data_IF_760068520428
#
_entry.id   IF_760068520428
#
_cell.length_a   1.000
_cell.length_b   1.000
_cell.length_c   1.000
_cell.angle_alpha   90.00
_cell.angle_beta   90.00
_cell.angle_gamma   90.00
#
_symmetry.space_group_name_H-M   'P 1'
#
loop_
_entity.id
_entity.type
_entity.pdbx_description
1 polymer ?
#
# COMPACT_ATOMS: atom_id res chain seq x y z
N UNK A 1 37.46 -6.69 65.13
CA UNK A 1 37.64 -5.04 65.07
C UNK A 1 37.94 -5.47 63.17
N UNK A 2 36.88 -5.22 62.49
CA UNK A 2 37.14 -4.94 61.20
C UNK A 2 37.67 -3.78 60.76
N UNK A 3 38.50 -3.84 60.06
CA UNK A 3 39.27 -2.05 59.60
C UNK A 3 38.08 -1.56 58.57
N UNK A 4 38.03 -0.40 59.14
CA UNK A 4 37.24 0.49 58.89
C UNK A 4 37.88 0.89 57.17
N UNK A 5 37.15 0.15 56.39
CA UNK A 5 37.52 0.80 54.62
C UNK A 5 37.50 2.08 54.67
N UNK A 6 38.69 3.05 54.39
CA UNK A 6 37.99 4.87 54.43
C UNK A 6 38.15 4.73 52.80
N UNK A 7 36.79 5.05 52.70
CA UNK A 7 36.32 4.97 50.92
C UNK A 7 37.23 6.04 50.77
N UNK A 8 38.59 6.29 49.47
CA UNK A 8 39.14 7.01 49.09
C UNK A 8 37.83 7.41 48.13
N UNK A 9 37.98 8.60 48.70
CA UNK A 9 37.26 9.75 47.67
C UNK A 9 37.90 10.65 46.31
N UNK A 10 38.87 10.04 46.45
CA UNK A 10 39.57 10.58 45.15
C UNK A 10 40.12 9.99 43.85
N UNK A 11 40.22 8.87 44.34
CA UNK A 11 39.81 7.71 43.80
C UNK A 11 38.27 7.22 42.82
N UNK A 12 37.47 7.82 43.80
CA UNK A 12 36.34 7.82 43.67
C UNK A 12 35.78 8.65 42.34
N UNK A 13 36.14 10.19 42.90
CA UNK A 13 36.19 11.36 41.92
C UNK A 13 36.74 11.01 40.69
N UNK A 14 38.09 10.50 40.52
CA UNK A 14 38.59 10.40 39.28
C UNK A 14 38.51 9.51 38.50
N UNK A 15 37.90 8.16 38.90
CA UNK A 15 36.99 7.28 38.35
C UNK A 15 36.06 7.69 37.77
N UNK A 16 34.90 9.00 38.40
CA UNK A 16 33.86 9.35 37.99
C UNK A 16 34.25 9.85 36.66
N UNK A 17 35.62 10.94 36.79
CA UNK A 17 35.37 12.02 35.85
C UNK A 17 35.80 11.08 34.48
N UNK A 18 36.73 10.36 34.97
CA UNK A 18 37.36 9.29 33.88
C UNK A 18 35.90 8.90 32.47
N UNK A 19 34.97 8.52 33.85
CA UNK A 19 34.01 8.43 33.38
C UNK A 19 33.04 8.90 32.59
N UNK A 20 32.94 10.40 33.20
CA UNK A 20 32.45 11.48 32.39
C UNK A 20 33.11 12.37 30.94
N UNK A 21 33.93 11.56 30.40
CA UNK A 21 34.29 11.69 29.10
C UNK A 21 33.22 12.72 28.04
N UNK A 22 33.45 13.89 27.63
CA UNK A 22 32.41 14.51 26.83
C UNK A 22 31.81 13.46 25.37
N UNK A 23 30.53 13.10 26.07
CA UNK A 23 29.70 12.56 24.57
C UNK A 23 29.71 13.52 23.58
N UNK A 24 30.29 13.36 22.26
CA UNK A 24 29.96 14.12 21.05
C UNK A 24 28.35 14.72 21.45
N UNK A 25 28.84 16.13 20.98
CA UNK A 25 27.23 16.93 20.92
C UNK A 25 26.49 16.52 20.12
N UNK A 26 24.98 16.50 20.87
CA UNK A 26 23.71 16.10 20.15
C UNK A 26 23.73 16.89 18.96
N UNK A 27 23.11 16.45 17.80
CA UNK A 27 22.57 17.12 16.77
C UNK A 27 21.34 17.67 17.93
N UNK A 28 20.80 19.07 17.32
CA UNK A 28 19.81 19.69 17.51
C UNK A 28 18.77 19.14 17.23
N UNK A 29 17.31 18.94 18.39
CA UNK A 29 16.31 18.25 17.65
C UNK A 29 15.63 18.57 15.79
N UNK A 30 15.80 19.75 16.17
CA UNK A 30 15.85 20.47 14.46
C UNK A 30 16.57 20.03 13.26
N UNK A 31 17.71 19.51 13.70
CA UNK A 31 18.70 19.17 12.54
C UNK A 31 18.27 17.12 12.17
N UNK A 32 17.81 16.69 13.56
CA UNK A 32 17.32 15.32 13.33
C UNK A 32 16.06 15.75 12.48
N UNK A 33 14.87 16.28 12.97
CA UNK A 33 13.59 16.58 12.12
C UNK A 33 14.12 16.37 10.79
N UNK A 34 14.49 17.69 10.44
CA UNK A 34 14.92 17.76 9.22
C UNK A 34 15.57 16.55 7.88
N UNK A 35 16.69 15.47 8.58
CA UNK A 35 16.75 14.36 8.38
C UNK A 35 15.92 13.97 8.22
N UNK A 36 14.96 13.68 9.03
CA UNK A 36 13.86 12.29 9.64
C UNK A 36 12.85 12.99 8.42
N UNK A 37 12.59 13.89 7.81
CA UNK A 37 11.61 14.43 6.86
C UNK A 37 12.55 14.37 5.39
N UNK A 38 13.81 14.52 5.40
CA UNK A 38 14.40 14.08 4.37
C UNK A 38 14.34 12.94 3.94
N UNK A 39 14.38 12.23 4.86
CA UNK A 39 14.28 10.04 4.89
C UNK A 39 12.28 10.10 4.33
N UNK A 40 11.62 10.47 5.02
CA UNK A 40 10.52 10.68 4.69
C UNK A 40 10.05 10.86 3.01
N UNK A 41 10.29 11.98 2.84
CA UNK A 41 10.04 12.57 1.46
C UNK A 41 10.89 11.52 0.36
N UNK A 42 11.99 11.21 0.33
CA UNK A 42 12.62 10.41 -0.46
C UNK A 42 11.62 9.02 -0.42
N UNK A 43 11.02 8.79 0.94
CA UNK A 43 10.23 7.58 0.54
C UNK A 43 9.17 7.55 -0.17
N UNK A 44 8.18 8.84 0.18
CA UNK A 44 7.38 8.98 -0.42
C UNK A 44 7.83 9.70 -2.36
N UNK A 45 8.64 9.85 -2.89
CA UNK A 45 8.94 10.17 -3.48
C UNK A 45 9.44 8.79 -4.70
N UNK A 46 10.07 7.81 -3.73
CA UNK A 46 10.00 6.07 -4.68
C UNK A 46 9.23 5.44 -4.78
N UNK A 47 7.95 5.90 -3.57
CA UNK A 47 6.42 5.60 -3.75
C UNK A 47 5.81 6.17 -5.11
N UNK A 48 6.17 7.09 -5.10
CA UNK A 48 5.02 7.71 -6.43
C UNK A 48 5.87 7.27 -7.98
N UNK A 49 7.32 7.13 -7.50
CA UNK A 49 8.02 6.57 -8.50
C UNK A 49 7.39 5.37 -9.47
N UNK A 50 7.57 4.38 -8.65
CA UNK A 50 7.13 3.27 -8.38
C UNK A 50 5.52 2.52 -8.97
N UNK A 51 4.45 3.68 -8.71
CA UNK A 51 3.27 3.39 -8.60
C UNK A 51 2.90 4.36 -10.09
N UNK A 52 3.33 5.02 -10.32
CA UNK A 52 3.37 6.56 -11.47
C UNK A 52 2.51 7.23 -11.25
N UNK A 53 2.61 8.30 -12.18
CA UNK A 53 2.00 9.56 -11.77
C UNK A 53 0.09 9.61 -11.50
N UNK A 54 -0.41 8.40 -12.25
CA UNK A 54 -2.17 8.50 -12.47
C UNK A 54 -2.46 8.62 -10.77
N UNK A 55 -1.98 7.68 -9.56
CA UNK A 55 -2.34 8.07 -8.65
C UNK A 55 -2.23 9.43 -7.88
N UNK A 56 -1.27 9.98 -7.88
CA UNK A 56 -0.83 11.14 -7.52
C UNK A 56 -2.20 12.49 -8.32
N UNK A 57 -2.31 12.04 -9.58
CA UNK A 57 -3.51 12.81 -10.46
C UNK A 57 -4.67 12.36 -9.69
N UNK A 58 -5.31 11.33 -9.09
CA UNK A 58 -6.54 10.73 -8.42
C UNK A 58 -6.69 11.64 -7.31
N UNK A 59 -5.50 11.53 -6.24
CA UNK A 59 -5.41 12.60 -5.21
C UNK A 59 -5.74 13.97 -5.16
N UNK A 60 -4.86 14.26 -6.37
CA UNK A 60 -5.29 16.10 -6.46
C UNK A 60 -6.68 16.51 -7.21
N UNK A 61 -7.60 15.27 -7.62
CA UNK A 61 -8.81 15.28 -7.89
C UNK A 61 -10.13 14.97 -6.45
N UNK A 62 -9.62 14.58 -5.62
CA UNK A 62 -9.92 13.92 -4.22
C UNK A 62 -9.48 15.09 -3.31
N UNK A 63 -10.13 16.58 -2.81
CA UNK A 63 -10.15 17.62 -2.02
C UNK A 63 -9.98 17.16 -1.11
N UNK A 64 -10.58 16.02 -0.63
CA UNK A 64 -10.81 15.31 0.90
C UNK A 64 -9.56 14.34 1.58
N UNK A 65 -9.30 13.35 0.23
CA UNK A 65 -8.51 12.82 0.41
C UNK A 65 -6.98 13.26 0.14
N UNK A 66 -6.74 14.52 -0.66
CA UNK A 66 -5.37 15.65 0.01
C UNK A 66 -5.63 16.19 0.61
N UNK A 67 -6.38 16.97 1.66
CA UNK A 67 -6.52 17.19 3.02
C UNK A 67 -6.16 16.04 4.48
N UNK A 68 -6.73 15.07 3.79
CA UNK A 68 -6.40 14.16 5.14
C UNK A 68 -4.49 13.51 4.93
N UNK A 69 -4.37 13.38 3.87
CA UNK A 69 -3.05 12.96 3.50
C UNK A 69 -2.04 14.21 4.41
N UNK A 70 -2.44 15.44 4.02
CA UNK A 70 -1.61 16.18 4.17
C UNK A 70 -1.57 16.49 5.92
N UNK A 71 -3.19 16.18 6.41
CA UNK A 71 -2.92 16.31 7.53
C UNK A 71 -2.52 15.16 8.98
N UNK A 72 -2.40 13.86 7.63
CA UNK A 72 -1.37 12.95 8.60
C UNK A 72 -0.01 13.30 8.44
N UNK A 73 0.72 13.59 7.04
CA UNK A 73 1.70 14.25 7.16
C UNK A 73 1.99 15.15 8.14
N UNK A 74 1.22 15.98 8.38
CA UNK A 74 1.24 17.31 9.47
C UNK A 74 1.56 16.71 10.95
N UNK A 75 0.64 15.84 11.37
CA UNK A 75 0.42 14.80 12.66
C UNK A 75 1.58 14.14 12.64
N UNK A 76 2.21 13.25 11.72
CA UNK A 76 3.96 12.91 11.90
C UNK A 76 4.76 13.69 12.31
N UNK A 77 5.15 14.93 11.56
CA UNK A 77 5.90 15.80 11.70
C UNK A 77 5.87 16.43 12.87
N UNK A 78 4.51 17.07 13.55
CA UNK A 78 4.56 17.53 14.96
C UNK A 78 4.82 15.86 15.95
N UNK A 79 4.47 15.25 15.91
CA UNK A 79 5.22 13.86 17.02
C UNK A 79 6.09 13.50 16.87
N UNK A 80 6.81 13.74 15.44
CA UNK A 80 8.40 13.07 15.55
C UNK A 80 9.23 14.00 16.42
N UNK A 81 8.71 15.21 16.07
CA UNK A 81 9.21 16.38 16.82
C UNK A 81 9.16 16.34 18.54
N UNK A 82 7.82 15.86 18.63
CA UNK A 82 7.62 15.72 20.11
C UNK A 82 8.46 14.81 20.76
N UNK A 83 8.47 13.40 19.38
CA UNK A 83 9.57 12.79 20.20
C UNK A 83 10.98 12.95 20.50
N UNK A 84 11.57 13.61 19.50
CA UNK A 84 13.08 13.94 19.37
C UNK A 84 13.01 15.65 20.28
N UNK A 85 12.31 15.34 21.20
CA UNK A 85 12.30 16.86 22.07
C UNK A 85 12.25 15.90 22.79
N UNK A 86 11.37 14.97 23.19
CA UNK A 86 11.42 14.33 24.76
C UNK A 86 12.86 13.30 25.26
N UNK A 87 13.33 13.06 23.73
CA UNK A 87 14.89 12.54 24.20
C UNK A 87 15.89 13.69 24.84
N UNK A 88 15.75 14.83 25.02
CA UNK A 88 16.69 15.89 25.21
C UNK A 88 16.66 15.48 26.86
N UNK A 89 17.37 15.11 27.76
CA UNK A 89 16.76 15.85 29.44
C UNK A 89 16.31 17.03 29.76
N UNK A 90 15.42 17.48 30.39
CA UNK A 90 15.10 18.80 30.61
C UNK A 90 13.74 19.32 29.93
N UNK A 91 13.12 18.36 28.64
CA UNK A 91 12.54 18.94 27.38
C UNK A 91 11.28 17.90 27.97
N UNK A 92 10.41 17.93 28.94
CA UNK A 92 9.38 17.04 29.05
C UNK A 92 8.39 17.23 27.99
N UNK A 93 7.53 16.39 27.61
CA UNK A 93 6.32 16.08 26.74
C UNK A 93 5.37 17.16 27.31
N UNK A 94 5.07 18.05 26.96
CA UNK A 94 3.80 18.76 27.29
C UNK A 94 2.86 18.41 27.06
N UNK A 95 1.51 17.94 27.69
CA UNK A 95 0.37 17.55 27.40
C UNK A 95 -0.61 17.96 26.57
N UNK A 96 -0.31 19.47 26.62
CA UNK A 96 -1.17 20.31 25.20
C UNK A 96 -0.18 19.84 24.14
N UNK A 97 0.89 19.68 24.19
CA UNK A 97 1.72 19.46 22.54
C UNK A 97 1.17 17.99 21.89
N UNK A 98 0.91 16.81 22.53
CA UNK A 98 0.21 15.47 22.66
C UNK A 98 -1.22 15.73 22.20
N UNK A 99 -2.14 16.58 23.02
CA UNK A 99 -3.38 16.48 22.42
C UNK A 99 -3.85 17.09 21.30
N UNK A 100 -2.86 18.48 20.85
CA UNK A 100 -2.75 18.89 19.97
C UNK A 100 -2.88 17.74 18.55
N UNK A 101 -1.18 17.12 18.56
CA UNK A 101 -1.25 16.29 17.88
C UNK A 101 -2.20 15.25 17.68
N UNK A 102 -2.37 14.49 18.46
CA UNK A 102 -3.78 13.71 18.12
C UNK A 102 -5.27 14.22 17.72
N UNK A 103 -5.68 15.31 18.35
CA UNK A 103 -6.35 16.42 17.87
C UNK A 103 -6.41 16.49 16.23
N UNK A 104 -4.96 16.34 15.58
CA UNK A 104 -4.84 17.08 14.41
C UNK A 104 -4.98 15.21 13.48
N UNK A 105 -4.47 14.67 14.00
CA UNK A 105 -4.30 12.74 13.91
C UNK A 105 -6.35 12.50 13.47
N UNK A 106 -6.94 12.88 13.95
CA UNK A 106 -8.50 12.84 15.05
C UNK A 106 -9.09 13.09 13.95
N UNK A 107 -8.93 14.84 13.47
CA UNK A 107 -9.27 15.34 12.43
C UNK A 107 -9.29 14.71 11.00
N UNK A 108 -7.89 14.57 10.98
CA UNK A 108 -7.32 13.44 9.52
C UNK A 108 -8.40 12.49 9.38
N UNK A 109 -8.80 11.75 10.40
CA UNK A 109 -9.70 10.50 10.56
C UNK A 109 -10.70 11.02 9.99
N UNK A 110 -11.41 12.00 10.76
CA UNK A 110 -12.70 12.72 10.50
C UNK A 110 -12.81 13.13 8.95
N UNK A 111 -12.01 13.95 8.68
CA UNK A 111 -12.38 13.53 7.06
C UNK A 111 -11.87 12.48 6.22
N UNK A 112 -11.47 11.38 6.47
CA UNK A 112 -11.20 10.16 5.57
C UNK A 112 -12.57 9.97 5.77
N UNK A 113 -13.56 9.54 7.01
CA UNK A 113 -14.70 9.08 7.49
C UNK A 113 -15.93 9.56 6.67
N UNK A 114 -15.72 10.99 6.53
CA UNK A 114 -16.59 12.04 5.65
C UNK A 114 -16.74 11.58 4.21
N UNK A 115 -15.27 10.91 3.78
CA UNK A 115 -15.42 10.76 2.41
C UNK A 115 -15.74 9.73 1.90
N UNK A 116 -15.36 8.64 3.11
CA UNK A 116 -16.13 7.24 3.02
C UNK A 116 -16.95 6.76 2.45
N UNK A 117 -17.47 6.38 0.56
CA UNK A 117 -18.67 5.29 0.56
C UNK A 117 -18.35 3.94 1.44
N UNK A 118 -19.27 3.98 2.17
CA UNK A 118 -19.67 2.38 2.71
C UNK A 118 -20.49 1.27 1.96
N UNK A 119 -19.42 1.21 0.94
CA UNK A 119 -19.73 0.32 -0.03
C UNK A 119 -18.93 -1.05 0.45
N UNK A 120 -19.90 -2.49 0.87
CA UNK A 120 -19.09 -3.15 1.76
C UNK A 120 -18.16 -4.83 0.23
N UNK A 121 -16.80 -4.43 0.66
CA UNK A 121 -16.37 -6.07 0.35
C UNK A 121 -15.16 -6.42 1.49
N UNK A 122 -15.80 -7.74 2.21
CA UNK A 122 -14.71 -8.60 2.94
C UNK A 122 -13.93 -9.76 2.31
N UNK A 123 -12.45 -9.06 2.72
CA UNK A 123 -11.63 -9.76 1.87
C UNK A 123 -9.95 -9.33 1.66
N UNK A 124 -9.87 -7.91 2.26
CA UNK A 124 -8.25 -7.20 1.64
C UNK A 124 -7.93 -6.90 3.37
N UNK A 125 -7.88 -8.11 4.65
CA UNK A 125 -7.95 -7.14 5.67
C UNK A 125 -6.47 -7.79 5.77
N UNK A 126 -5.78 -8.81 5.76
CA UNK A 126 -4.17 -8.91 6.02
C UNK A 126 -3.63 -8.31 5.33
N UNK A 127 -3.20 -8.36 4.23
CA UNK A 127 -2.29 -7.88 3.15
C UNK A 127 -2.41 -6.16 2.95
N UNK A 128 -3.56 -5.46 3.79
CA UNK A 128 -3.90 -3.87 4.17
C UNK A 128 -3.22 -3.79 5.13
N UNK A 129 -3.08 -4.44 6.38
CA UNK A 129 -2.21 -4.64 7.85
C UNK A 129 -1.14 -4.77 7.22
N UNK A 130 -0.58 -5.62 6.53
CA UNK A 130 1.23 -6.07 6.35
C UNK A 130 1.82 -4.55 5.51
N UNK A 131 0.81 -3.85 4.64
CA UNK A 131 1.45 -2.90 4.00
C UNK A 131 1.92 -1.75 5.17
N UNK A 132 0.75 -1.36 6.07
CA UNK A 132 0.68 -0.39 6.69
C UNK A 132 1.65 -0.77 7.98
N UNK A 133 2.44 -1.89 7.85
CA UNK A 133 3.16 -2.46 9.06
C UNK A 133 4.51 -1.72 8.03
N UNK A 134 4.89 -2.59 7.03
CA UNK A 134 6.04 -2.10 6.08
C UNK A 134 5.73 -0.62 6.03
N UNK A 135 5.03 -0.33 5.65
CA UNK A 135 5.30 1.67 5.30
C UNK A 135 5.56 1.99 6.91
N UNK A 136 5.15 1.64 8.17
CA UNK A 136 5.81 2.05 9.23
C UNK A 136 7.34 1.91 9.37
N UNK A 137 7.37 0.78 9.28
CA UNK A 137 8.69 0.36 9.60
C UNK A 137 10.17 0.85 9.95
N UNK A 138 10.05 1.91 8.37
CA UNK A 138 11.81 2.35 7.78
C UNK A 138 11.37 4.29 8.89
N UNK A 139 10.25 4.45 8.55
CA UNK A 139 10.19 6.11 9.30
C UNK A 139 10.41 5.48 11.56
N UNK A 140 9.91 4.36 12.11
CA UNK A 140 9.82 4.16 12.80
C UNK A 140 11.12 3.89 13.24
N UNK A 141 12.13 2.85 12.73
CA UNK A 141 13.51 2.48 13.11
C UNK A 141 14.28 3.55 13.15
N UNK A 142 13.99 4.41 12.09
CA UNK A 142 14.74 5.86 12.34
C UNK A 142 14.83 6.95 13.38
N UNK A 143 13.05 6.87 13.72
CA UNK A 143 12.82 7.46 14.75
C UNK A 143 13.89 7.14 15.94
N UNK A 144 13.54 5.77 16.23
CA UNK A 144 14.30 4.89 17.13
C UNK A 144 15.67 5.23 17.25
N UNK A 145 15.85 4.99 16.55
CA UNK A 145 17.88 5.36 16.66
C UNK A 145 18.15 6.94 16.63
N UNK A 146 17.55 7.98 16.01
CA UNK A 146 17.19 9.24 16.51
C UNK A 146 16.76 9.82 18.05
N UNK A 147 16.11 8.97 18.64
CA UNK A 147 15.81 9.13 20.17
C UNK A 147 16.88 9.30 20.47
N UNK A 148 16.84 7.18 20.57
CA UNK A 148 18.17 6.59 21.37
C UNK A 148 19.45 7.25 21.88
N UNK A 149 20.00 8.04 20.85
CA UNK A 149 20.85 8.62 21.33
C UNK A 149 21.26 10.57 22.52
N UNK A 150 19.31 10.08 22.55
CA UNK A 150 19.05 11.31 23.38
C UNK A 150 19.02 11.08 25.42
N UNK A 151 18.78 9.94 25.65
CA UNK A 151 18.80 9.33 26.91
C UNK A 151 17.38 9.94 27.03
N UNK A 152 15.76 9.91 26.87
CA UNK A 152 14.92 9.93 27.09
C UNK A 152 14.29 10.07 28.44
N UNK A 153 14.23 10.35 29.47
CA UNK A 153 13.50 10.53 31.05
C UNK A 153 12.13 9.58 30.88
N UNK A 154 11.59 9.53 29.93
CA UNK A 154 10.23 9.00 29.73
C UNK A 154 10.32 7.78 28.49
N UNK A 155 10.93 6.87 28.77
CA UNK A 155 11.27 6.34 27.28
C UNK A 155 9.90 5.37 26.64
N UNK A 156 8.78 5.46 27.69
CA UNK A 156 7.66 4.56 27.30
C UNK A 156 6.63 5.48 26.19
N UNK A 157 6.75 6.74 26.64
CA UNK A 157 5.54 7.99 26.34
C UNK A 157 6.85 8.06 24.89
N UNK A 158 8.14 8.67 24.73
CA UNK A 158 8.69 8.69 23.80
C UNK A 158 8.34 7.78 22.71
N UNK A 159 8.91 6.24 23.25
CA UNK A 159 8.17 5.32 22.56
C UNK A 159 7.26 5.18 21.60
N UNK A 160 5.80 5.83 22.19
CA UNK A 160 4.41 5.97 22.05
C UNK A 160 4.46 6.89 20.70
N UNK A 161 5.07 8.17 21.03
CA UNK A 161 5.24 8.98 20.01
C UNK A 161 5.62 8.56 19.23
N UNK A 162 6.94 8.48 18.94
CA UNK A 162 7.55 7.20 17.84
C UNK A 162 6.80 6.62 17.42
N UNK A 163 6.17 5.60 17.57
CA UNK A 163 4.88 4.69 16.85
C UNK A 163 3.59 5.71 16.43
N UNK A 164 3.12 6.82 17.43
CA UNK A 164 2.17 7.36 16.69
C UNK A 164 2.55 7.96 15.05
N UNK A 165 3.67 8.62 15.17
CA UNK A 165 4.64 9.48 14.50
C UNK A 165 4.69 8.32 13.17
N UNK A 166 5.07 7.29 12.86
CA UNK A 166 5.24 6.46 11.86
C UNK A 166 4.44 5.82 11.62
N UNK A 167 3.03 5.44 12.53
CA UNK A 167 1.58 5.34 12.20
C UNK A 167 0.97 6.98 11.12
N UNK A 168 1.01 7.47 11.26
CA UNK A 168 0.76 8.54 10.78
C UNK A 168 0.96 8.87 9.25
N UNK A 169 2.70 8.55 9.37
CA UNK A 169 3.70 8.47 8.05
C UNK A 169 3.13 7.58 7.07
N UNK A 170 2.51 5.94 7.88
CA UNK A 170 2.34 4.87 7.20
C UNK A 170 0.67 5.01 6.65
N UNK A 171 0.00 6.24 7.37
CA UNK A 171 -1.66 6.56 6.87
C UNK A 171 -1.57 7.40 5.47
N UNK A 172 -0.66 7.95 5.48
CA UNK A 172 -0.32 8.88 4.70
C UNK A 172 0.17 8.67 3.16
N UNK A 173 1.17 7.39 3.46
CA UNK A 173 1.77 6.64 2.06
C UNK A 173 0.95 5.83 1.68
N UNK A 174 0.13 5.64 2.52
CA UNK A 174 -0.76 4.53 2.14
C UNK A 174 -2.49 5.05 1.20
N UNK A 175 -2.25 5.94 1.39
CA UNK A 175 -3.37 7.38 0.82
C UNK A 175 -2.24 7.31 -0.67
N UNK A 176 -1.41 7.59 -0.85
CA UNK A 176 -0.77 8.10 -2.06
C UNK A 176 -0.29 6.73 -2.79
N UNK A 177 -0.13 5.69 -2.23
CA UNK A 177 0.29 4.23 -3.24
C UNK A 177 -1.30 3.55 -3.44
N UNK A 178 -1.90 3.18 -2.65
CA UNK A 178 -2.55 2.54 -2.32
C UNK A 178 -4.39 3.15 -3.17
N UNK A 179 -5.02 2.56 -3.98
CA UNK A 179 -6.11 2.94 -4.15
C UNK A 179 -7.08 3.53 -2.87
N UNK A 180 -7.94 4.21 -2.30
CA UNK A 180 -8.64 4.12 -1.22
C UNK A 180 -8.96 3.36 -0.30
N UNK A 181 -9.04 3.13 0.54
CA UNK A 181 -9.14 2.11 1.21
C UNK A 181 -10.49 1.63 1.82
N UNK A 182 -11.20 1.08 0.75
CA UNK A 182 -12.77 0.90 0.28
C UNK A 182 -13.01 -0.46 1.33
N UNK A 183 -12.68 -0.33 3.10
CA UNK A 183 -13.21 -1.47 3.74
C UNK A 183 -14.24 -1.12 4.26
N UNK A 184 -15.04 -1.96 4.55
CA UNK A 184 -16.45 -1.70 5.21
C UNK A 184 -16.12 -1.47 6.58
N UNK A 185 -14.74 -2.36 7.49
CA UNK A 185 -14.48 -2.38 7.98
C UNK A 185 -13.17 -1.52 8.54
N UNK A 186 -12.77 -0.58 7.61
CA UNK A 186 -11.64 -0.04 7.22
C UNK A 186 -11.20 0.25 8.68
N UNK A 187 -11.69 1.03 9.28
CA UNK A 187 -11.52 1.92 10.77
C UNK A 187 -11.37 1.00 11.86
N UNK A 188 -11.93 0.10 12.19
CA UNK A 188 -11.63 -0.94 13.41
C UNK A 188 -10.20 -1.59 12.75
N UNK A 189 -9.85 -1.69 11.94
CA UNK A 189 -8.55 -2.13 11.23
C UNK A 189 -7.64 -1.65 11.51
N UNK A 190 -7.66 -0.14 10.90
CA UNK A 190 -6.88 0.82 11.20
C UNK A 190 -6.74 1.31 12.62
N UNK A 191 -7.93 1.42 13.33
CA UNK A 191 -7.79 1.98 14.91
C UNK A 191 -6.53 0.58 15.63
N UNK A 192 -7.23 -0.84 15.64
CA UNK A 192 -6.31 -2.14 16.21
C UNK A 192 -5.08 -1.81 15.49
N UNK A 193 -4.48 -1.36 14.30
CA UNK A 193 -3.36 -1.59 13.67
C UNK A 193 -2.14 -0.48 14.06
N UNK A 194 -3.08 0.75 14.48
CA UNK A 194 -2.46 2.07 15.17
C UNK A 194 -2.16 1.73 16.61
N UNK A 195 -3.35 1.29 17.38
CA UNK A 195 -2.93 0.70 18.55
C UNK A 195 -2.41 -0.24 18.63
N UNK A 196 -1.75 -1.57 17.59
CA UNK A 196 -0.72 -2.19 17.95
C UNK A 196 0.37 -1.70 17.84
N UNK A 197 0.70 -0.66 16.91
CA UNK A 197 2.15 0.24 16.38
C UNK A 197 2.54 0.52 17.67
N UNK A 198 1.46 1.49 18.25
CA UNK A 198 1.84 2.43 19.68
C UNK A 198 1.93 1.58 20.64
N UNK A 199 1.49 0.46 20.73
CA UNK A 199 1.85 -0.39 22.20
C UNK A 199 2.99 -1.07 21.90
N UNK A 200 3.26 -1.43 20.78
CA UNK A 200 4.79 -2.37 20.20
C UNK A 200 6.07 -1.16 20.61
N UNK A 201 5.52 0.08 19.80
CA UNK A 201 6.43 0.94 19.85
C UNK A 201 6.69 1.80 21.51
N UNK A 202 5.77 1.47 22.28
CA UNK A 202 6.13 1.61 23.76
C UNK A 202 6.68 0.52 24.35
N UNK A 203 6.61 -0.55 24.39
CA UNK A 203 7.15 -1.72 24.98
C UNK A 203 8.53 -1.21 24.03
N UNK A 204 9.03 -1.10 23.04
CA UNK A 204 10.45 -1.49 21.93
C UNK A 204 10.62 0.49 23.34
N UNK A 205 10.72 1.46 23.28
CA UNK A 205 10.92 2.55 24.46
C UNK A 205 11.52 1.76 25.30
N UNK A 206 10.84 1.18 26.28
CA UNK A 206 10.89 0.71 27.70
C UNK A 206 12.05 0.17 27.72
N UNK A 207 12.38 -1.28 26.58
CA UNK A 207 13.15 -2.33 26.64
C UNK A 207 14.26 -1.53 26.02
N UNK A 208 14.03 -0.49 25.05
CA UNK A 208 15.22 -0.53 24.20
C UNK A 208 15.87 0.96 24.68
N UNK A 209 15.15 1.65 25.35
CA UNK A 209 15.29 3.58 25.56
C UNK A 209 15.87 3.61 26.99
N UNK A 210 15.67 2.32 28.07
CA UNK A 210 15.43 2.80 29.28
C UNK A 210 16.88 2.16 29.54
N UNK A 211 18.22 3.40 29.81
CA UNK A 211 19.39 3.06 29.69
C UNK A 211 19.50 3.08 30.98
N UNK A 212 18.93 3.73 31.96
CA UNK A 212 19.12 4.06 33.66
C UNK A 212 19.01 1.79 34.19
N UNK A 213 18.37 1.50 33.78
CA UNK A 213 17.99 0.38 34.17
C UNK A 213 18.98 -0.66 33.83
N UNK A 214 19.85 -0.48 32.81
CA UNK A 214 21.40 -1.45 32.53
C UNK A 214 22.15 -0.76 33.18
N UNK A 215 22.24 0.66 33.56
CA UNK A 215 23.43 0.86 34.50
C UNK A 215 23.18 0.81 36.04
N UNK A 216 21.90 0.84 36.49
CA UNK A 216 21.48 -0.25 37.90
C UNK A 216 21.56 -1.25 37.96
N UNK A 217 22.04 -2.32 36.91
CA UNK A 217 22.26 -3.60 37.41
C UNK A 217 23.23 -4.24 37.56
N UNK A 218 23.40 -4.73 39.05
CA UNK A 218 24.53 -4.84 39.67
C UNK A 218 25.52 -5.91 38.68
N UNK A 219 27.03 -5.76 39.05
CA UNK A 219 28.06 -6.30 38.12
C UNK A 219 27.70 -8.07 37.47
N UNK A 220 27.41 -9.26 38.84
CA UNK A 220 27.05 -10.04 38.98
C UNK A 220 26.10 -10.29 37.45
N UNK A 221 25.33 -9.37 36.95
CA UNK A 221 24.28 -9.67 36.12
C UNK A 221 24.40 -9.78 34.53
N UNK A 222 26.02 -8.80 34.48
CA UNK A 222 26.74 -8.39 33.49
C UNK A 222 26.79 -9.86 32.35
N UNK A 223 26.76 -10.89 32.64
CA UNK A 223 27.67 -12.32 32.44
C UNK A 223 25.91 -12.83 31.60
N UNK A 224 24.83 -12.65 32.47
CA UNK A 224 23.70 -13.38 31.42
C UNK A 224 23.22 -12.09 30.65
N UNK A 225 23.40 -10.76 30.37
CA UNK A 225 23.00 -9.86 29.42
C UNK A 225 23.76 -9.99 28.72
N UNK A 226 25.05 -10.26 28.45
CA UNK A 226 26.18 -10.73 27.16
C UNK A 226 25.65 -11.28 25.83
N UNK A 227 24.31 -11.87 26.00
CA UNK A 227 23.97 -12.69 24.85
C UNK A 227 22.46 -11.67 24.77
N UNK A 228 22.30 -10.75 25.30
CA UNK A 228 21.32 -9.83 24.57
C UNK A 228 21.71 -8.60 23.81
N UNK A 229 23.17 -8.11 24.93
CA UNK A 229 24.34 -6.76 23.82
C UNK A 229 24.90 -7.89 22.69
N UNK A 230 25.07 -8.87 22.42
CA UNK A 230 25.70 -9.32 21.08
C UNK A 230 24.36 -9.55 20.06
N UNK A 231 23.20 -9.14 20.38
CA UNK A 231 22.43 -8.57 19.50
C UNK A 231 22.86 -6.68 19.49
N UNK A 232 23.79 -6.96 18.70
CA UNK A 232 24.57 -5.27 19.28
C UNK A 232 23.70 -4.44 18.00
N UNK A 233 23.28 -3.00 18.44
CA UNK A 233 22.60 -2.11 17.84
C UNK A 233 23.40 -1.92 16.51
N UNK A 234 24.33 -2.47 16.03
CA UNK A 234 25.33 -2.17 14.72
C UNK A 234 25.31 -3.09 14.11
N UNK A 235 24.57 -4.34 14.45
CA UNK A 235 24.21 -5.38 13.33
C UNK A 235 23.23 -5.63 13.29
N UNK A 236 22.31 -5.37 14.45
CA UNK A 236 20.38 -5.76 14.14
C UNK A 236 19.94 -4.75 13.70
N UNK A 237 20.52 -3.35 13.73
CA UNK A 237 19.42 -2.03 13.28
C UNK A 237 19.61 -2.13 11.68
N UNK A 238 21.13 -2.61 10.53
CA UNK A 238 21.17 -2.29 9.46
C UNK A 238 20.49 -3.97 8.84
N UNK A 239 20.06 -4.69 9.80
CA UNK A 239 19.46 -5.80 9.19
C UNK A 239 18.22 -6.00 9.49
N UNK A 240 17.61 -5.30 10.34
CA UNK A 240 15.86 -4.95 10.63
C UNK A 240 15.59 -3.67 9.56
N UNK A 241 17.19 -2.44 9.14
CA UNK A 241 16.21 -1.97 8.48
C UNK A 241 16.73 -2.26 7.20
N UNK A 242 17.60 -3.04 6.39
CA UNK A 242 17.59 -3.84 5.22
C UNK A 242 16.26 -4.38 5.16
N UNK A 243 16.05 -5.40 6.04
CA UNK A 243 14.63 -6.14 5.76
C UNK A 243 13.56 -5.58 6.08
N UNK A 244 13.34 -4.05 6.24
CA UNK A 244 12.22 -3.25 6.44
C UNK A 244 12.25 -2.48 5.02
N UNK A 245 13.35 -2.57 3.96
CA UNK A 245 13.40 -1.68 2.56
C UNK A 245 13.07 -3.34 2.06
N UNK A 246 13.24 -4.66 2.55
CA UNK A 246 12.99 -5.17 1.41
C UNK A 246 11.66 -5.33 1.86
N UNK A 247 10.93 -5.71 2.60
CA UNK A 247 9.63 -5.72 3.07
C UNK A 247 9.22 -4.08 2.92
N UNK A 248 9.68 -3.48 2.62
CA UNK A 248 8.67 -1.77 2.04
C UNK A 248 9.61 -2.29 0.32
N UNK A 249 10.01 -2.51 -0.46
CA UNK A 249 10.33 -3.26 -1.60
C UNK A 249 9.43 -4.14 -2.22
N UNK A 250 9.32 -5.24 -0.90
CA UNK A 250 8.27 -6.18 -1.79
C UNK A 250 6.23 -5.58 -1.50
N UNK A 251 6.12 -4.80 -0.61
CA UNK A 251 5.20 -4.53 -0.49
C UNK A 251 4.85 -3.86 -1.95
N UNK A 252 5.74 -2.72 -2.22
CA UNK A 252 5.48 -1.69 -3.58
C UNK A 252 5.34 -2.80 -4.63
N UNK A 253 6.18 -3.86 -5.27
CA UNK A 253 6.49 -4.59 -5.73
C UNK A 253 5.30 -5.78 -6.16
N UNK A 254 4.49 -6.09 -4.61
CA UNK A 254 3.30 -6.51 -4.96
C UNK A 254 2.24 -5.58 -5.16
N UNK A 255 2.17 -5.76 -6.97
CA UNK A 255 1.29 -5.68 -7.70
C UNK A 255 0.62 -6.71 -6.98
N UNK A 256 -0.67 -6.01 -6.87
CA UNK A 256 -1.45 -6.97 -6.10
C UNK A 256 -1.70 -8.09 -6.93
N UNK A 257 -1.41 -8.99 -6.20
CA UNK A 257 -1.88 -10.50 -6.67
C UNK A 257 -3.63 -10.15 -6.78
N UNK A 258 -4.04 -9.39 -8.30
CA UNK A 258 -5.65 -9.47 -8.08
C UNK A 258 -5.73 -10.63 -8.30
N UNK A 259 -6.74 -11.17 -7.22
CA UNK A 259 -7.00 -12.74 -7.37
C UNK A 259 -7.42 -12.78 -8.83
N UNK A 260 -7.57 -14.30 -8.90
CA UNK A 260 -7.63 -14.48 -10.56
C UNK A 260 -8.82 -14.02 -10.94
N UNK A 261 -9.41 -13.95 -11.98
CA UNK A 261 -10.61 -13.58 -11.85
C UNK A 261 -10.61 -14.11 -13.51
N UNK A 262 -11.30 -14.87 -13.61
CA UNK A 262 -11.72 -16.08 -14.72
C UNK A 262 -11.33 -15.69 -16.18
N UNK A 263 -12.66 -14.68 -15.93
CA UNK A 263 -12.87 -14.26 -17.05
C UNK A 263 -12.25 -13.71 -17.83
N UNK A 264 -11.18 -12.62 -16.92
CA UNK A 264 -10.35 -11.54 -17.35
C UNK A 264 -8.91 -12.43 -17.80
N UNK A 265 -9.04 -13.28 -17.07
CA UNK A 265 -7.38 -14.56 -17.31
C UNK A 265 -7.85 -15.41 -18.66
N UNK A 266 -8.74 -15.61 -19.03
CA UNK A 266 -9.18 -15.93 -19.83
C UNK A 266 -9.19 -15.29 -21.09
N UNK A 267 -9.91 -14.11 -21.12
CA UNK A 267 -9.41 -12.73 -22.06
C UNK A 267 -8.21 -12.16 -22.27
N UNK A 268 -7.61 -12.32 -21.86
CA UNK A 268 -5.76 -11.70 -21.71
C UNK A 268 -5.19 -13.17 -22.00
N UNK A 269 -5.09 -14.35 -22.00
CA UNK A 269 -4.49 -15.56 -22.70
C UNK A 269 -5.12 -15.85 -23.88
N UNK A 270 -6.24 -15.62 -24.66
CA UNK A 270 -6.46 -15.47 -25.72
C UNK A 270 -6.44 -14.41 -26.32
N UNK A 271 -6.36 -13.11 -26.29
CA UNK A 271 -5.86 -12.10 -26.74
C UNK A 271 -4.11 -12.51 -27.44
N UNK A 272 -3.22 -13.08 -26.43
CA UNK A 272 -1.63 -13.38 -26.16
C UNK A 272 -1.79 -14.46 -27.31
N UNK A 273 -2.44 -15.50 -27.20
CA UNK A 273 -2.22 -16.37 -28.37
C UNK A 273 -2.69 -16.19 -29.67
N UNK A 274 -3.95 -14.76 -29.77
CA UNK A 274 -4.15 -14.46 -30.94
C UNK A 274 -3.26 -13.21 -31.44
N UNK A 275 -2.20 -12.37 -30.49
CA UNK A 275 -1.16 -12.00 -31.37
C UNK A 275 -0.26 -13.18 -32.52
N UNK A 276 0.23 -14.23 -31.67
CA UNK A 276 0.94 -15.09 -31.95
C UNK A 276 0.08 -15.89 -33.28
N UNK A 277 -0.77 -16.40 -33.18
CA UNK A 277 -1.47 -17.45 -34.04
C UNK A 277 -3.03 -17.37 -34.13
N UNK A 278 -3.95 -16.45 -34.15
CA UNK A 278 -5.48 -16.52 -34.72
C UNK A 278 -5.47 -17.32 -35.25
N UNK A 279 -5.94 -18.43 -35.17
CA UNK A 279 -7.01 -19.19 -36.28
C UNK A 279 -8.35 -19.11 -36.07
N UNK A 280 -8.93 -18.67 -37.52
CA UNK A 280 -10.25 -18.51 -36.86
C UNK A 280 -10.79 -19.44 -37.38
N UNK A 281 -11.83 -20.43 -36.57
CA UNK A 281 -12.52 -21.37 -37.03
C UNK A 281 -14.25 -21.15 -37.58
N UNK A 282 -14.44 -19.68 -37.87
CA UNK A 282 -15.70 -19.24 -38.30
C UNK A 282 -15.58 -18.34 -39.66
N UNK A 283 -15.26 -19.31 -40.37
CA UNK A 283 -14.82 -18.56 -41.61
C UNK A 283 -15.78 -17.08 -42.28
N UNK A 284 -15.31 -15.91 -41.79
CA UNK A 284 -16.09 -15.25 -42.80
C UNK A 284 -15.11 -13.79 -42.35
N UNK A 285 -14.76 -12.81 -43.65
CA UNK A 285 -14.33 -11.45 -43.40
C UNK A 285 -15.26 -10.82 -43.13
N UNK A 286 -16.80 -10.63 -43.00
CA UNK A 286 -18.00 -10.18 -42.94
C UNK A 286 -18.40 -10.28 -41.30
N UNK A 287 -18.73 -9.14 -40.42
CA UNK A 287 -19.82 -9.32 -39.52
C UNK A 287 -21.03 -10.36 -39.27
N UNK A 288 -21.74 -10.03 -40.09
CA UNK A 288 -23.12 -10.11 -40.66
C UNK A 288 -22.80 -12.46 -40.47
N UNK A 289 -21.96 -12.83 -41.08
CA UNK A 289 -21.67 -14.08 -41.59
C UNK A 289 -21.08 -14.74 -40.06
N UNK A 290 -20.13 -14.18 -39.56
CA UNK A 290 -19.48 -14.61 -38.67
C UNK A 290 -20.61 -14.36 -36.84
N UNK A 291 -21.67 -13.41 -37.48
CA UNK A 291 -22.92 -13.41 -36.23
C UNK A 291 -23.63 -14.61 -36.27
N UNK A 292 -24.13 -14.52 -37.63
CA UNK A 292 -25.12 -15.83 -38.00
C UNK A 292 -24.27 -17.19 -37.66
N UNK A 293 -23.09 -17.35 -37.83
CA UNK A 293 -22.31 -18.62 -37.24
C UNK A 293 -22.74 -18.54 -35.73
N UNK A 294 -22.56 -17.75 -35.15
CA UNK A 294 -22.29 -17.27 -33.24
C UNK A 294 -23.98 -18.10 -33.17
N UNK A 295 -24.70 -17.14 -33.94
CA UNK A 295 -26.55 -17.75 -33.53
C UNK A 295 -26.59 -18.86 -33.76
N UNK A 296 -26.20 -19.63 -35.02
CA UNK A 296 -26.64 -21.14 -35.07
C UNK A 296 -25.79 -22.26 -33.90
N UNK A 297 -24.63 -21.45 -33.00
CA UNK A 297 -24.13 -22.23 -32.07
C UNK A 297 -24.96 -21.88 -30.85
N UNK A 298 -25.83 -21.03 -30.89
CA UNK A 298 -26.34 -20.51 -29.90
C UNK A 298 -25.83 -19.18 -28.50
N UNK A 299 -25.51 -18.56 -29.34
CA UNK A 299 -24.55 -17.48 -28.66
C UNK A 299 -25.18 -16.50 -29.43
N UNK A 300 -25.07 -15.07 -28.56
CA UNK A 300 -25.75 -13.80 -28.96
C UNK A 300 -25.69 -13.20 -30.33
N UNK A 301 -27.08 -12.59 -30.61
CA UNK A 301 -26.96 -12.14 -31.70
C UNK A 301 -26.58 -10.82 -32.06
N UNK A 302 -25.30 -10.25 -31.13
CA UNK A 302 -24.49 -9.26 -30.57
C UNK A 302 -23.15 -9.38 -31.20
N UNK A 303 -22.64 -8.44 -32.17
CA UNK A 303 -21.39 -8.16 -32.02
C UNK A 303 -20.64 -6.72 -31.61
N UNK A 304 -19.66 -6.59 -31.01
CA UNK A 304 -18.88 -5.20 -31.27
C UNK A 304 -18.40 -5.06 -32.95
N UNK A 305 -18.74 -3.65 -33.52
CA UNK A 305 -17.69 -3.23 -34.79
C UNK A 305 -16.52 -2.28 -34.31
N UNK A 306 -15.33 -2.82 -34.38
CA UNK A 306 -14.43 -2.00 -34.31
C UNK A 306 -13.62 -0.93 -35.35
N UNK A 307 -14.16 -1.48 -36.53
CA UNK A 307 -14.13 -1.01 -37.82
C UNK A 307 -13.67 0.47 -37.94
N UNK A 308 -15.03 1.24 -37.52
CA UNK A 308 -14.92 2.96 -37.43
C UNK A 308 -13.51 3.51 -36.93
N UNK A 309 -12.96 2.47 -36.08
CA UNK A 309 -11.89 3.22 -35.01
C UNK A 309 -10.68 2.43 -35.22
N UNK A 310 -10.66 1.85 -36.95
CA UNK A 310 -9.36 1.74 -37.37
C UNK A 310 -8.94 0.20 -37.35
N UNK A 311 -9.77 -0.58 -36.65
CA UNK A 311 -9.64 -2.16 -36.56
C UNK A 311 -10.00 -2.93 -37.70
N UNK A 312 -9.55 -3.85 -38.08
CA UNK A 312 -10.09 -4.99 -39.06
C UNK A 312 -10.23 -5.98 -38.61
N UNK A 313 -11.37 -6.84 -38.91
CA UNK A 313 -12.01 -7.56 -38.41
C UNK A 313 -10.87 -8.80 -38.93
N UNK A 314 -10.18 -9.93 -38.31
CA UNK A 314 -9.29 -10.89 -38.40
C UNK A 314 -9.83 -12.03 -38.97
N UNK A 315 -10.93 -12.41 -37.67
CA UNK A 315 -12.21 -13.76 -37.95
C UNK A 315 -12.85 -13.95 -36.51
N UNK A 316 -13.42 -15.17 -36.33
CA UNK A 316 -14.06 -15.37 -35.34
C UNK A 316 -13.96 -16.59 -34.80
N UNK A 317 -13.87 -17.13 -33.40
CA UNK A 317 -13.65 -18.84 -32.89
C UNK A 317 -14.62 -19.02 -31.90
N UNK A 318 -15.13 -20.17 -32.09
CA UNK A 318 -15.96 -20.86 -31.34
C UNK A 318 -15.35 -22.10 -30.53
N UNK A 319 -14.81 -22.08 -29.50
CA UNK A 319 -14.89 -23.56 -28.88
C UNK A 319 -15.19 -23.72 -27.80
N UNK A 320 -15.54 -25.02 -26.82
CA UNK A 320 -15.46 -25.15 -25.16
C UNK A 320 -14.82 -25.05 -24.58
N UNK A 321 -15.41 -24.41 -23.54
CA UNK A 321 -14.34 -25.05 -22.25
C UNK A 321 -14.09 -25.57 -21.94
N UNK A 322 -13.17 -26.21 -20.86
CA UNK A 322 -13.49 -27.41 -19.99
C UNK A 322 -14.23 -28.15 -19.63
N UNK A 323 -14.97 -27.07 -18.71
CA UNK A 323 -16.60 -26.99 -18.43
C UNK A 323 -17.53 -27.73 -19.02
N UNK A 324 -17.30 -27.38 -20.71
CA UNK A 324 -18.25 -27.46 -22.13
C UNK A 324 -18.88 -26.27 -22.01
N UNK A 325 -19.07 -25.40 -21.57
CA UNK A 325 -19.61 -24.06 -21.83
C UNK A 325 -18.77 -23.32 -22.97
N UNK A 326 -19.78 -22.56 -23.83
CA UNK A 326 -19.84 -22.20 -25.34
C UNK A 326 -18.90 -20.67 -25.17
N UNK A 327 -17.60 -20.52 -25.72
CA UNK A 327 -17.08 -19.36 -25.80
C UNK A 327 -17.12 -19.06 -27.32
N UNK A 328 -17.03 -17.64 -27.86
CA UNK A 328 -16.69 -17.05 -28.94
C UNK A 328 -15.90 -16.25 -28.91
N UNK A 329 -14.92 -16.14 -29.61
CA UNK A 329 -13.69 -15.19 -29.79
C UNK A 329 -13.46 -14.63 -30.98
N UNK A 330 -13.95 -12.99 -30.83
CA UNK A 330 -13.80 -12.34 -32.45
C UNK A 330 -12.72 -11.22 -31.99
N UNK A 331 -11.87 -11.74 -33.04
CA UNK A 331 -10.37 -10.54 -32.79
C UNK A 331 -10.45 -9.59 -33.78
N UNK A 332 -9.91 -8.66 -33.50
CA UNK A 332 -10.13 -7.49 -34.53
C UNK A 332 -8.67 -7.03 -34.61
N UNK A 333 -7.62 -6.20 -35.59
CA UNK A 333 -6.39 -6.16 -35.30
C UNK A 333 -5.92 -4.81 -35.72
N UNK A 334 -5.19 -4.00 -35.10
CA UNK A 334 -5.16 -2.57 -35.91
C UNK A 334 -3.36 -2.71 -35.83
N UNK A 335 -3.04 -1.34 -36.10
CA UNK A 335 -1.69 -0.60 -36.42
C UNK A 335 -0.95 -1.11 -35.12
N UNK A 336 -1.29 -1.15 -33.91
CA UNK A 336 0.03 -1.35 -33.08
C UNK A 336 -0.87 -2.06 -31.68
N UNK A 337 -1.63 -2.98 -32.18
CA UNK A 337 -2.55 -4.14 -31.02
C UNK A 337 -3.55 -4.82 -32.02
N UNK A 338 -4.40 -4.91 -31.27
CA UNK A 338 -5.82 -5.40 -31.64
C UNK A 338 -6.82 -5.40 -30.50
N UNK A 339 -8.15 -5.93 -30.16
CA UNK A 339 -9.05 -5.93 -29.44
C UNK A 339 -9.46 -7.14 -29.42
N UNK A 340 -9.69 -8.09 -28.66
CA UNK A 340 -10.30 -9.44 -28.49
C UNK A 340 -11.43 -9.46 -27.74
N UNK A 341 -12.66 -10.09 -28.39
CA UNK A 341 -14.34 -9.91 -27.90
C UNK A 341 -14.39 -11.43 -27.30
N UNK A 342 -14.93 -11.63 -26.01
CA UNK A 342 -15.49 -12.56 -25.98
C UNK A 342 -16.85 -12.56 -25.39
N UNK A 343 -17.30 -13.75 -25.54
CA UNK A 343 -18.96 -13.99 -25.54
C UNK A 343 -18.62 -15.72 -24.64
N UNK A 344 -19.35 -15.54 -23.22
CA UNK A 344 -19.91 -16.43 -22.72
C UNK A 344 -20.99 -16.45 -22.14
N UNK A 345 -21.76 -18.18 -21.99
CA UNK A 345 -22.66 -18.30 -21.08
C UNK A 345 -22.51 -17.97 -19.65
N UNK A 346 -23.16 -17.30 -18.70
CA UNK A 346 -22.82 -17.51 -17.07
C UNK A 346 -24.35 -17.80 -16.37
N UNK A 347 -24.51 -18.00 -15.65
CA UNK A 347 -25.46 -18.55 -14.53
C UNK A 347 -26.12 -17.63 -14.33
N UNK A 348 -24.77 -16.71 -13.88
CA UNK A 348 -25.29 -15.45 -12.72
C UNK A 348 -24.13 -14.57 -13.10
N UNK A 349 -24.98 -13.22 -13.58
CA UNK A 349 -23.80 -11.82 -13.14
C UNK A 349 -22.97 -11.60 -12.37
N UNK A 350 -22.34 -12.04 -12.02
CA UNK A 350 -21.86 -11.11 -10.39
C UNK A 350 -20.05 -10.61 -10.67
N UNK A 351 -20.20 -9.25 -11.41
CA UNK A 351 -19.09 -8.37 -12.27
C UNK A 351 -18.00 -8.45 -10.47
N UNK A 352 -16.75 -8.49 -10.73
CA UNK A 352 -15.72 -7.83 -9.93
C UNK A 352 -15.90 -6.76 -9.27
N UNK A 353 -15.39 -6.72 -7.88
CA UNK A 353 -15.44 -5.21 -7.64
C UNK A 353 -14.56 -4.24 -8.28
N UNK A 354 -14.58 -3.04 -7.77
CA UNK A 354 -13.66 -1.92 -8.02
C UNK A 354 -13.91 -1.64 -9.79
N UNK A 355 -14.86 -1.33 -10.47
CA UNK A 355 -14.57 -1.56 -12.29
C UNK A 355 -14.44 0.55 -11.78
N UNK A 356 -13.03 0.61 -12.66
CA UNK A 356 -12.85 1.83 -12.78
C UNK A 356 -14.16 2.85 -13.14
N UNK A 357 -14.81 2.75 -14.08
CA UNK A 357 -15.77 3.34 -14.55
C UNK A 357 -17.20 2.19 -15.14
N UNK A 358 -18.01 3.18 -15.10
CA UNK A 358 -19.41 2.13 -15.31
C UNK A 358 -20.41 2.93 -16.33
N UNK A 359 -20.43 2.72 -17.59
CA UNK A 359 -21.71 3.08 -18.52
C UNK A 359 -22.51 2.59 -18.99
N UNK A 360 -23.82 2.87 -18.34
CA UNK A 360 -25.40 1.60 -18.34
C UNK A 360 -24.76 0.11 -17.83
N UNK A 361 -24.42 -0.38 -18.89
CA UNK A 361 -24.01 -1.85 -18.59
C UNK A 361 -22.86 -2.53 -19.05
N UNK A 362 -21.73 -1.32 -19.08
CA UNK A 362 -19.97 -1.66 -19.36
C UNK A 362 -19.46 -1.20 -18.05
N UNK A 363 -18.88 -2.15 -17.55
CA UNK A 363 -18.19 -1.79 -16.93
C UNK A 363 -16.46 -2.06 -17.03
N UNK A 364 -15.74 -1.52 -16.73
CA UNK A 364 -14.41 -1.14 -17.42
C UNK A 364 -13.12 -1.02 -16.23
N UNK A 365 -12.28 -1.90 -16.34
CA UNK A 365 -10.97 -2.35 -15.91
C UNK A 365 -10.31 -2.60 -16.27
N UNK A 366 -8.67 -2.52 -15.20
CA UNK A 366 -7.28 -2.82 -15.53
C UNK A 366 -7.03 -3.71 -15.06
N UNK A 367 -6.71 -4.58 -15.82
CA UNK A 367 -6.03 -5.97 -15.33
C UNK A 367 -4.77 -6.69 -15.95
N UNK A 368 -3.56 -6.97 -15.07
CA UNK A 368 -2.44 -7.52 -16.06
C UNK A 368 -2.08 -6.73 -17.33
N UNK A 369 -2.26 -5.43 -16.65
CA UNK A 369 -1.92 -3.87 -18.30
C UNK A 369 -2.78 -4.45 -19.32
N UNK A 370 -3.31 -5.05 -19.16
CA UNK A 370 -5.02 -4.69 -20.51
C UNK A 370 -6.43 -4.05 -19.56
N UNK A 371 -6.81 -3.02 -20.19
CA UNK A 371 -8.02 -2.88 -20.27
C UNK A 371 -8.70 -3.34 -20.49
N UNK A 372 -9.95 -3.91 -19.54
CA UNK A 372 -11.13 -4.77 -20.07
C UNK A 372 -12.56 -4.08 -20.32
N UNK A 373 -13.60 -4.13 -20.27
CA UNK A 373 -14.56 -3.87 -20.80
C UNK A 373 -15.65 -5.39 -20.06
N UNK A 374 -16.11 -5.26 -18.91
CA UNK A 374 -17.26 -6.59 -18.60
C UNK A 374 -18.39 -6.37 -18.94
N UNK A 375 -19.16 -6.86 -19.50
CA UNK A 375 -20.65 -6.22 -20.45
C UNK A 375 -21.32 -7.23 -20.08
N UNK A 376 -22.95 -7.17 -19.06
CA UNK A 376 -24.22 -8.03 -18.73
C UNK A 376 -24.71 -7.75 -20.16
N UNK A 377 -24.86 -8.66 -20.77
CA UNK A 377 -25.68 -8.64 -22.15
C UNK A 377 -27.11 -9.26 -21.99
N UNK A 378 -27.52 -9.14 -20.59
CA UNK A 378 -29.42 -9.01 -19.74
C UNK A 378 -30.02 -8.84 -20.70
N UNK A 379 -30.19 -8.32 -22.14
CA UNK A 379 -31.00 -8.74 -22.79
C UNK A 379 -31.54 -9.62 -23.61
N UNK A 380 -30.44 -10.20 -23.94
CA UNK A 380 -30.30 -11.22 -24.60
C UNK A 380 -30.11 -13.07 -23.92
N UNK A 381 -29.90 -12.61 -22.58
CA UNK A 381 -30.10 -14.03 -21.45
C UNK A 381 -28.62 -13.87 -20.97
N UNK A 382 -28.69 -14.94 -20.22
CA UNK A 382 -27.25 -15.08 -19.11
C UNK A 382 -26.17 -15.06 -19.79
N UNK A 383 -25.31 -14.18 -20.38
CA UNK A 383 -24.59 -14.20 -21.20
C UNK A 383 -23.26 -12.72 -21.04
N UNK A 384 -22.06 -12.92 -20.78
CA UNK A 384 -21.09 -11.86 -20.08
C UNK A 384 -20.69 -11.95 -21.36
N UNK A 385 -19.69 -10.63 -21.97
CA UNK A 385 -18.71 -9.96 -23.36
C UNK A 385 -17.89 -9.42 -21.91
N UNK A 386 -16.79 -10.26 -22.46
CA UNK A 386 -15.38 -9.12 -21.90
C UNK A 386 -14.68 -8.57 -23.25
N UNK A 387 -14.34 -7.66 -23.05
CA UNK A 387 -13.26 -6.87 -24.35
C UNK A 387 -12.23 -6.83 -23.77
N UNK A 388 -11.25 -6.95 -24.13
CA UNK A 388 -9.45 -6.81 -23.38
C UNK A 388 -8.96 -6.41 -25.02
N UNK A 389 -8.01 -5.40 -24.27
CA UNK A 389 -7.21 -4.61 -24.98
C UNK A 389 -5.48 -3.89 -24.69
N UNK A 390 -4.71 -4.04 -24.37
CA UNK A 390 -3.70 -3.53 -24.20
C UNK A 390 -3.11 -2.09 -24.08
N UNK A 391 -3.83 -1.61 -24.38
CA UNK A 391 -4.05 -0.03 -23.98
C UNK A 391 -4.33 0.69 -23.16
N UNK A 392 -4.02 2.28 -22.92
CA UNK A 392 -4.20 2.86 -21.99
C UNK A 392 -6.00 2.85 -21.62
N UNK A 393 -6.57 3.01 -20.49
CA UNK A 393 -8.06 2.91 -20.17
C UNK A 393 -8.83 3.95 -20.96
N UNK A 394 -8.30 5.17 -20.61
CA UNK A 394 -9.37 6.48 -20.93
C UNK A 394 -9.21 6.00 -22.95
N UNK A 395 -8.33 5.85 -23.31
CA UNK A 395 -8.32 5.18 -24.87
C UNK A 395 -9.55 4.30 -25.12
N UNK A 396 -9.40 3.18 -24.27
CA UNK A 396 -10.31 2.08 -24.11
C UNK A 396 -11.86 2.39 -23.99
N UNK A 397 -11.65 3.15 -23.06
CA UNK A 397 -13.42 3.52 -22.89
C UNK A 397 -13.79 4.10 -23.98
N UNK A 398 -13.00 5.05 -24.81
CA UNK A 398 -13.35 5.87 -25.69
C UNK A 398 -13.91 4.82 -26.63
N UNK A 399 -12.76 3.89 -27.02
CA UNK A 399 -12.90 2.66 -28.13
C UNK A 399 -14.05 2.06 -28.11
N UNK A 400 -14.96 1.31 -26.75
CA UNK A 400 -16.06 0.61 -26.39
C UNK A 400 -16.81 1.47 -26.74
N UNK A 401 -16.89 2.71 -26.36
CA UNK A 401 -18.36 3.37 -26.39
C UNK A 401 -18.79 4.12 -27.59
N UNK A 402 -17.71 4.20 -28.65
CA UNK A 402 -18.27 4.48 -29.79
C UNK A 402 -18.17 3.13 -30.64
N UNK A 403 -18.17 1.83 -30.11
CA UNK A 403 -18.31 1.05 -30.54
C UNK A 403 -19.68 -0.06 -30.25
N UNK A 404 -20.38 1.03 -28.67
CA UNK A 404 -21.59 0.75 -28.19
C UNK A 404 -22.82 1.49 -29.13
N UNK A 405 -22.31 2.71 -29.75
CA UNK A 405 -23.12 3.77 -30.45
C UNK A 405 -23.68 3.03 -31.72
#
# INVERSE_FOLDING_TARGET
MSPRHEIDYEALIENSIKDFQPVKRLWSAGARLICWILLETAILSLAVWLRGYDNLRILFHNSGQLAATGLFISASIATAFIALKSAIPGRELSRTQLALAIAVAAAAFGVELAGARFNQIPGAAPVSMLRLFGFAALPWLSLFWAVRRGVPLQPEVTGAAVGFASFCFALALCQIVSQPIRLPNSVIVLVLSGATLIVLSTLAGRFWLNWIARWQQPAAAEVATSIWTAFNAETVFPLALGASMVAFLFVLSSRQQIARIPDFDLAIDSYERALVDFRPNVPSTSMETMLTAYVEHGMPAYMWDFGPEGFTLVGGRWDPLPDGTPVTYTWFRGTKGGVMCIFRQIDAFNPPPLAHDEHHHLLFYRYRNFSLCLINVGGYGNFVSVIAAPMPLKRFEHLVLEAAL
#
